data_IF_385543912037
#
_entry.id   IF_385543912037
#
_cell.length_a   1.000
_cell.length_b   1.000
_cell.length_c   1.000
_cell.angle_alpha   90.00
_cell.angle_beta   90.00
_cell.angle_gamma   90.00
#
_symmetry.space_group_name_H-M   'P 1'
#
loop_
_entity.id
_entity.type
_entity.pdbx_description
1 polymer ?
#
# COMPACT_ATOMS: atom_id res chain seq x y z
N UNK A 1 23.00 5.10 -12.21
CA UNK A 1 23.39 5.62 -10.71
C UNK A 1 22.74 5.20 -9.62
N UNK A 2 21.99 4.61 -8.56
CA UNK A 2 21.19 4.20 -7.68
C UNK A 2 21.49 5.84 -6.82
N UNK A 3 20.64 6.26 -6.27
CA UNK A 3 20.14 7.13 -5.60
C UNK A 3 19.79 7.28 -4.39
N UNK A 4 19.70 5.89 -3.79
CA UNK A 4 19.44 5.20 -2.64
C UNK A 4 19.55 6.18 -1.27
N UNK A 5 19.23 6.75 -0.52
CA UNK A 5 20.31 7.03 0.89
C UNK A 5 21.06 6.46 1.35
N UNK A 6 21.28 5.51 1.80
CA UNK A 6 22.06 4.39 2.24
C UNK A 6 22.87 3.88 1.36
N UNK A 7 22.80 3.94 0.07
CA UNK A 7 23.91 3.82 -0.42
C UNK A 7 24.76 4.82 -0.94
N UNK A 8 24.56 5.89 -1.17
CA UNK A 8 25.06 7.40 -1.38
C UNK A 8 25.82 7.78 0.29
N UNK A 9 25.16 7.41 1.19
CA UNK A 9 25.78 8.33 2.49
C UNK A 9 26.48 7.39 3.54
N UNK A 10 25.81 5.62 2.98
CA UNK A 10 26.99 4.55 3.69
C UNK A 10 27.11 4.83 4.69
N UNK A 11 27.89 4.94 5.58
CA UNK A 11 28.16 5.07 7.39
C UNK A 11 27.70 5.89 7.94
N UNK A 12 27.15 7.40 6.76
CA UNK A 12 26.86 8.86 7.71
C UNK A 12 25.11 7.97 7.79
N UNK A 13 24.60 7.51 6.56
CA UNK A 13 23.18 6.82 6.95
C UNK A 13 22.69 6.36 8.18
N UNK A 14 23.91 5.12 8.75
CA UNK A 14 23.53 4.26 9.36
C UNK A 14 23.73 4.99 10.59
N UNK A 15 24.73 6.01 10.72
CA UNK A 15 25.05 6.70 12.43
C UNK A 15 23.99 7.23 12.56
N UNK A 16 23.17 7.91 11.35
CA UNK A 16 21.87 9.33 11.72
C UNK A 16 20.84 8.18 11.86
N UNK A 17 20.59 7.10 11.39
CA UNK A 17 19.01 6.30 11.34
C UNK A 17 19.49 5.58 12.97
N UNK A 18 20.78 5.10 13.43
CA UNK A 18 20.85 4.67 14.61
C UNK A 18 20.78 5.59 16.02
N UNK A 19 21.25 6.69 15.56
CA UNK A 19 21.29 8.18 16.43
C UNK A 19 19.89 8.57 16.90
N UNK A 20 18.88 8.30 16.34
CA UNK A 20 17.71 8.31 16.07
C UNK A 20 17.76 9.97 16.19
N UNK A 21 18.05 10.94 15.25
CA UNK A 21 18.21 12.00 15.35
C UNK A 21 17.04 12.68 14.99
N UNK A 22 16.59 12.37 13.91
CA UNK A 22 14.57 12.01 13.75
C UNK A 22 13.88 11.57 14.61
N UNK A 23 12.67 11.79 14.76
CA UNK A 23 12.11 10.80 15.31
C UNK A 23 11.05 9.75 14.33
N UNK A 24 11.23 10.05 12.87
CA UNK A 24 10.55 8.80 11.93
C UNK A 24 12.05 8.92 10.62
N UNK A 25 12.05 7.55 11.23
CA UNK A 25 13.42 7.18 9.46
C UNK A 25 13.39 7.41 8.45
N UNK A 26 11.87 7.81 7.99
CA UNK A 26 12.09 8.60 6.19
C UNK A 26 12.03 9.91 6.22
N UNK A 27 12.84 10.09 7.38
CA UNK A 27 13.22 11.77 7.22
C UNK A 27 14.27 12.11 6.45
N UNK A 28 15.13 11.30 7.19
CA UNK A 28 16.68 11.09 6.47
C UNK A 28 16.31 10.70 5.25
N UNK A 29 15.64 9.49 4.81
CA UNK A 29 16.05 9.66 3.18
C UNK A 29 15.10 10.62 2.30
N UNK A 30 14.56 11.43 2.46
CA UNK A 30 14.17 12.32 2.02
C UNK A 30 14.94 13.63 1.97
N UNK A 31 16.19 13.89 2.86
CA UNK A 31 16.62 15.18 2.94
C UNK A 31 17.46 15.19 1.19
N UNK A 32 17.46 16.58 1.33
CA UNK A 32 18.50 16.92 -0.21
C UNK A 32 19.62 17.54 0.36
N UNK A 33 20.93 17.36 -0.26
CA UNK A 33 22.01 17.90 0.63
C UNK A 33 22.55 19.65 -0.27
N UNK A 34 22.56 20.75 0.73
CA UNK A 34 22.12 21.94 0.28
C UNK A 34 23.47 22.49 -0.59
N UNK A 35 24.47 22.26 -0.43
CA UNK A 35 25.79 22.80 -1.26
C UNK A 35 26.74 21.62 -1.87
N UNK A 36 27.22 20.41 -1.13
CA UNK A 36 28.01 19.70 -1.02
C UNK A 36 27.55 18.72 -1.90
N UNK A 37 28.32 17.86 -2.71
CA UNK A 37 28.25 16.37 -3.60
C UNK A 37 28.06 15.30 -2.38
N UNK A 38 26.57 14.17 -2.35
CA UNK A 38 27.25 13.04 -1.43
C UNK A 38 28.28 12.66 -0.92
N UNK A 39 29.59 12.62 -2.03
CA UNK A 39 31.16 12.04 -1.13
C UNK A 39 31.64 13.22 -0.48
N UNK A 40 31.27 14.38 -0.81
CA UNK A 40 32.45 15.42 0.02
C UNK A 40 31.84 15.69 0.68
N UNK A 41 30.05 15.35 1.37
CA UNK A 41 29.89 15.09 2.97
C UNK A 41 30.18 14.32 3.24
N UNK A 42 30.05 12.85 2.55
CA UNK A 42 30.95 11.80 3.51
C UNK A 42 32.60 12.16 3.64
N UNK A 43 33.38 12.53 2.81
CA UNK A 43 34.80 12.68 3.19
C UNK A 43 34.66 13.76 4.45
N UNK A 44 33.74 14.65 4.52
CA UNK A 44 33.69 15.38 5.81
C UNK A 44 32.98 14.99 7.11
N UNK A 45 32.44 13.85 7.07
CA UNK A 45 32.09 13.07 8.13
C UNK A 45 32.77 12.42 8.28
N UNK A 46 33.79 12.02 7.57
CA UNK A 46 35.11 10.54 8.28
C UNK A 46 35.63 11.73 8.45
N UNK A 47 35.93 12.76 8.38
CA UNK A 47 37.49 14.10 8.55
C UNK A 47 36.70 14.25 10.06
N UNK A 48 35.58 14.44 10.40
CA UNK A 48 34.88 15.41 11.07
C UNK A 48 34.91 14.44 12.51
N UNK A 49 33.80 13.45 12.43
CA UNK A 49 33.37 12.25 13.53
C UNK A 49 34.35 11.31 14.40
N UNK A 50 35.62 11.84 14.34
CA UNK A 50 37.04 11.39 15.03
C UNK A 50 37.46 12.46 16.15
N UNK A 51 36.32 14.03 16.02
CA UNK A 51 36.82 14.69 17.23
C UNK A 51 36.22 15.17 18.03
N UNK A 52 36.32 15.00 19.23
CA UNK A 52 35.38 15.31 20.57
C UNK A 52 34.62 16.25 20.35
N UNK A 53 34.63 17.27 19.68
CA UNK A 53 34.08 18.12 19.62
C UNK A 53 32.50 17.69 18.70
N UNK A 54 32.83 16.53 17.97
CA UNK A 54 31.99 16.66 16.71
C UNK A 54 30.76 15.87 17.39
N UNK A 55 29.57 16.84 16.62
CA UNK A 55 27.88 16.51 16.98
C UNK A 55 27.02 16.15 15.43
N UNK A 56 26.38 15.42 15.93
CA UNK A 56 25.71 14.64 14.40
C UNK A 56 24.66 15.35 14.12
N UNK A 57 24.05 15.65 14.80
CA UNK A 57 23.32 16.72 14.82
C UNK A 57 22.97 18.23 13.98
N UNK A 58 23.94 18.89 14.43
CA UNK A 58 24.65 19.85 13.82
C UNK A 58 25.12 19.50 12.38
N UNK A 59 25.64 18.77 12.23
CA UNK A 59 26.61 18.43 10.86
C UNK A 59 25.23 18.25 10.18
N UNK A 60 24.07 17.08 10.28
CA UNK A 60 23.35 16.94 9.60
C UNK A 60 22.62 18.09 9.30
N UNK A 61 22.43 18.90 10.15
CA UNK A 61 21.50 19.99 9.80
C UNK A 61 22.30 21.44 9.05
N UNK A 62 23.67 21.37 8.92
CA UNK A 62 24.68 21.72 8.14
C UNK A 62 24.85 21.79 7.03
N UNK A 63 24.75 20.52 6.68
CA UNK A 63 24.71 20.07 5.21
C UNK A 63 23.22 19.53 4.37
N UNK A 64 22.27 19.36 5.53
CA UNK A 64 21.14 18.95 4.47
C UNK A 64 19.79 19.69 4.68
N UNK A 65 18.93 20.09 3.26
CA UNK A 65 17.30 20.66 3.77
C UNK A 65 16.82 19.40 4.06
N UNK A 66 16.42 19.42 5.46
CA UNK A 66 15.30 18.59 6.44
C UNK A 66 13.80 18.92 5.89
N UNK A 67 13.04 17.97 5.12
CA UNK A 67 12.15 17.86 4.16
C UNK A 67 10.97 18.22 5.12
N UNK A 68 10.21 19.06 4.73
CA UNK A 68 9.05 19.88 5.55
C UNK A 68 7.87 18.94 5.66
N UNK A 69 6.98 19.22 6.83
CA UNK A 69 5.92 18.54 6.90
C UNK A 69 4.95 19.59 6.24
N UNK A 70 4.27 18.91 4.92
CA UNK A 70 3.05 20.12 4.89
C UNK A 70 1.31 20.00 5.25
N UNK A 71 0.69 20.72 6.19
CA UNK A 71 -0.68 20.88 6.65
C UNK A 71 -1.42 20.66 5.89
N UNK A 72 -2.39 19.80 5.24
CA UNK A 72 -3.46 19.73 4.66
C UNK A 72 -4.60 19.75 5.53
N UNK A 73 -4.69 21.37 6.09
CA UNK A 73 -5.67 21.67 6.99
C UNK A 73 -6.43 22.65 5.59
N UNK A 74 -7.87 22.54 5.67
CA UNK A 74 -8.96 22.87 5.05
C UNK A 74 -9.72 23.87 5.90
N UNK A 75 -9.80 24.82 5.96
CA UNK A 75 -10.60 25.76 7.50
C UNK A 75 -11.79 26.03 7.17
N UNK A 76 -12.01 25.72 5.42
CA UNK A 76 -13.50 26.87 4.92
C UNK A 76 -14.46 25.87 4.13
N UNK A 77 -14.01 24.50 4.63
CA UNK A 77 -15.35 23.07 4.29
C UNK A 77 -16.49 23.31 5.32
N UNK A 78 -17.45 23.15 4.84
CA UNK A 78 -18.95 22.65 5.44
C UNK A 78 -19.12 21.56 5.54
N UNK A 79 -19.18 20.69 4.76
CA UNK A 79 -18.80 19.63 4.59
C UNK A 79 -18.29 18.03 4.18
N UNK A 80 -18.03 17.31 4.47
CA UNK A 80 -16.86 16.04 4.53
C UNK A 80 -16.60 15.93 3.01
N UNK A 81 -17.73 16.12 2.00
CA UNK A 81 -17.71 16.25 0.51
C UNK A 81 -16.65 17.31 0.21
N UNK A 82 -17.29 18.31 0.35
CA UNK A 82 -16.97 19.47 0.37
C UNK A 82 -15.20 19.68 0.53
N UNK A 83 -14.68 19.01 1.84
CA UNK A 83 -13.13 18.74 2.40
C UNK A 83 -12.63 18.06 0.73
N UNK A 84 -13.55 16.69 0.64
CA UNK A 84 -12.59 15.87 -0.44
C UNK A 84 -12.20 16.27 -1.34
N UNK A 85 -13.03 17.21 -2.29
CA UNK A 85 -12.76 17.74 -3.35
C UNK A 85 -11.94 18.77 -3.49
N UNK A 86 -11.75 19.92 -1.87
CA UNK A 86 -11.04 21.11 -1.57
C UNK A 86 -9.73 20.66 -1.43
N UNK A 87 -9.39 18.89 -0.97
CA UNK A 87 -8.22 18.54 -0.64
C UNK A 87 -6.97 18.34 -1.67
N UNK A 88 -7.92 18.10 -2.98
CA UNK A 88 -6.68 17.77 -4.29
C UNK A 88 -6.24 18.78 -4.67
N UNK A 89 -5.84 20.11 -5.00
CA UNK A 89 -5.13 20.63 -5.10
C UNK A 89 -3.87 20.14 -3.91
N UNK A 90 -4.23 20.46 -2.73
CA UNK A 90 -3.36 20.49 -1.65
C UNK A 90 -2.65 19.17 -1.52
N UNK A 91 -3.23 18.01 -2.29
CA UNK A 91 -2.51 16.92 -2.49
C UNK A 91 -1.65 16.94 -3.32
N UNK A 92 -2.03 17.44 -4.36
CA UNK A 92 -1.07 17.72 -5.66
C UNK A 92 0.54 17.95 -5.68
N UNK A 93 1.19 17.06 -6.27
CA UNK A 93 3.27 17.29 -6.22
C UNK A 93 3.16 17.47 -7.93
N UNK A 94 4.24 18.15 -8.08
CA UNK A 94 4.83 18.15 -9.31
C UNK A 94 6.27 17.61 -8.82
N UNK A 95 7.11 17.50 -9.90
CA UNK A 95 8.35 16.94 -9.46
C UNK A 95 9.38 17.83 -9.80
N UNK A 96 10.20 18.54 -9.06
CA UNK A 96 11.30 19.40 -9.91
C UNK A 96 12.61 19.07 -9.63
N UNK A 97 13.57 19.19 -10.25
CA UNK A 97 14.68 18.33 -10.85
C UNK A 97 15.34 18.79 -9.66
N UNK A 98 15.50 17.86 -8.52
CA UNK A 98 16.74 18.15 -7.31
C UNK A 98 17.67 17.04 -7.41
N UNK A 99 19.08 17.44 -7.51
CA UNK A 99 20.50 17.15 -7.75
C UNK A 99 20.43 15.89 -6.28
N UNK A 100 20.42 14.88 -6.28
CA UNK A 100 20.37 13.54 -5.40
C UNK A 100 19.46 13.47 -4.25
N UNK A 101 18.14 13.90 -4.85
CA UNK A 101 17.06 13.83 -4.11
C UNK A 101 16.91 12.04 -4.35
N UNK A 102 16.58 11.58 -3.35
CA UNK A 102 15.83 10.00 -3.67
C UNK A 102 14.25 10.26 -4.10
N UNK A 103 13.55 11.25 -4.18
CA UNK A 103 12.53 11.63 -5.12
C UNK A 103 12.50 11.27 -6.97
N UNK A 104 11.92 10.13 -6.96
CA UNK A 104 11.80 9.94 -8.36
C UNK A 104 11.00 10.97 -9.69
N UNK A 105 11.93 11.82 -10.84
CA UNK A 105 11.08 12.32 -11.09
C UNK A 105 9.96 12.13 -12.46
N UNK A 106 9.00 12.21 -12.36
CA UNK A 106 8.09 11.89 -13.56
C UNK A 106 7.67 13.44 -14.05
N UNK A 107 7.23 13.39 -15.35
CA UNK A 107 6.61 14.22 -16.12
C UNK A 107 5.50 15.02 -16.25
N UNK A 108 4.59 14.34 -15.32
CA UNK A 108 3.29 15.21 -14.46
C UNK A 108 2.99 15.51 -13.48
N UNK A 109 1.91 16.05 -13.61
CA UNK A 109 1.27 16.26 -11.48
C UNK A 109 0.50 14.77 -11.22
N UNK A 110 0.72 14.67 -10.00
CA UNK A 110 0.33 13.77 -9.22
C UNK A 110 -0.12 13.82 -7.78
N UNK A 111 -0.99 12.89 -7.54
CA UNK A 111 -1.85 13.11 -5.93
C UNK A 111 -0.92 12.47 -5.30
N UNK A 112 -0.83 12.36 -3.74
CA UNK A 112 0.01 11.99 -2.71
C UNK A 112 -1.16 11.75 -2.20
N UNK A 113 -0.64 10.61 -1.21
CA UNK A 113 -1.48 10.17 0.15
C UNK A 113 -1.99 11.07 1.12
N UNK A 114 -0.94 12.35 1.45
CA UNK A 114 -0.81 12.53 2.72
C UNK A 114 0.04 12.84 3.94
N UNK A 115 -0.07 13.41 4.89
CA UNK A 115 1.05 13.77 6.07
C UNK A 115 2.44 13.10 5.57
N UNK A 116 3.14 12.73 5.80
CA UNK A 116 4.56 11.80 5.53
C UNK A 116 4.80 11.41 4.72
N UNK A 117 3.41 10.66 3.49
CA UNK A 117 3.76 10.50 2.56
C UNK A 117 3.96 11.37 1.07
N UNK A 118 4.95 11.55 0.99
CA UNK A 118 5.47 12.98 -0.10
C UNK A 118 5.71 12.53 -1.76
N UNK A 119 5.44 11.57 -2.08
CA UNK A 119 5.76 10.57 -3.31
C UNK A 119 4.11 9.94 -3.78
N UNK A 120 4.04 9.64 -4.99
CA UNK A 120 2.34 8.94 -4.97
C UNK A 120 2.92 6.96 -4.45
N UNK A 121 1.75 6.75 -4.25
CA UNK A 121 1.88 5.66 -3.69
C UNK A 121 0.99 4.68 -5.22
N UNK A 122 1.83 3.06 -5.05
CA UNK A 122 1.24 2.89 -6.14
C UNK A 122 -0.50 2.18 -6.50
N UNK A 123 -0.34 1.66 -5.35
CA UNK A 123 -2.34 1.05 -5.17
C UNK A 123 -2.81 1.94 -4.42
N UNK A 124 -2.29 3.12 -3.91
CA UNK A 124 -3.52 3.91 -3.27
C UNK A 124 -3.88 5.04 -4.60
N UNK A 125 -3.34 5.21 -5.17
CA UNK A 125 -3.59 5.96 -6.63
C UNK A 125 -4.54 5.49 -7.11
N UNK A 126 -5.16 4.34 -6.61
CA UNK A 126 -6.59 3.69 -7.84
C UNK A 126 -8.03 4.11 -7.27
N UNK A 127 -7.59 4.19 -6.15
CA UNK A 127 -8.42 4.12 -4.96
C UNK A 127 -8.99 5.72 -4.76
N UNK A 128 -7.82 6.52 -5.00
CA UNK A 128 -7.65 8.02 -5.09
C UNK A 128 -8.57 8.80 -6.66
N UNK A 129 -7.87 7.59 -7.49
CA UNK A 129 -8.55 8.01 -8.47
C UNK A 129 -10.19 7.91 -8.76
N UNK A 130 -10.89 7.25 -7.96
CA UNK A 130 -12.46 7.02 -7.92
C UNK A 130 -12.60 8.36 -7.50
N UNK A 131 -12.57 9.08 -6.43
CA UNK A 131 -12.49 10.06 -6.01
C UNK A 131 -12.10 11.24 -7.08
N UNK A 132 -10.93 11.65 -7.55
CA UNK A 132 -10.80 12.56 -8.40
C UNK A 132 -11.79 12.38 -9.99
N UNK A 133 -12.16 11.10 -9.75
CA UNK A 133 -13.29 11.24 -11.01
C UNK A 133 -14.66 11.81 -11.12
N UNK A 134 -15.08 11.87 -9.43
CA UNK A 134 -16.04 11.90 -8.99
C UNK A 134 -16.01 13.37 -8.83
N UNK A 135 -15.07 14.19 -9.09
CA UNK A 135 -14.38 15.29 -8.88
C UNK A 135 -14.32 16.29 -10.51
N UNK A 136 -14.22 15.22 -11.37
CA UNK A 136 -14.17 15.84 -12.60
C UNK A 136 -12.77 16.09 -13.23
N UNK A 137 -11.89 15.31 -12.39
CA UNK A 137 -10.40 15.52 -12.43
C UNK A 137 -9.67 14.64 -13.73
N UNK A 138 -9.82 15.02 -14.62
CA UNK A 138 -9.99 13.48 -15.74
C UNK A 138 -8.46 13.89 -16.73
N UNK A 139 -7.61 15.10 -16.39
CA UNK A 139 -6.53 15.68 -17.05
C UNK A 139 -5.66 14.89 -15.57
N UNK A 140 -5.85 15.50 -14.78
CA UNK A 140 -5.24 14.92 -13.21
C UNK A 140 -4.94 13.20 -13.19
N UNK A 141 -5.94 12.52 -13.86
CA UNK A 141 -5.93 11.22 -13.70
C UNK A 141 -5.03 10.48 -14.58
N UNK A 142 -5.31 11.50 -15.72
CA UNK A 142 -4.64 11.14 -17.08
C UNK A 142 -2.79 11.06 -17.08
N UNK A 143 -2.65 12.54 -16.30
CA UNK A 143 -1.67 12.67 -15.78
C UNK A 143 -0.57 11.69 -14.91
N UNK A 144 -1.44 11.31 -13.94
CA UNK A 144 -1.00 9.74 -12.90
C UNK A 144 -0.99 8.49 -13.72
N UNK A 145 -1.57 8.27 -15.00
CA UNK A 145 -1.37 7.06 -15.69
C UNK A 145 -0.37 7.33 -16.44
N UNK A 146 -0.26 8.50 -17.00
CA UNK A 146 0.95 8.80 -18.32
C UNK A 146 2.58 8.50 -17.17
N UNK A 147 2.25 8.98 -15.92
CA UNK A 147 3.69 8.80 -15.11
C UNK A 147 3.75 7.14 -14.56
N UNK A 148 2.70 6.76 -14.49
CA UNK A 148 3.02 5.33 -14.22
C UNK A 148 3.40 4.25 -15.71
N UNK A 149 3.21 4.90 -17.01
CA UNK A 149 3.42 4.39 -18.59
C UNK A 149 5.15 5.04 -18.19
N UNK A 150 5.57 6.11 -17.53
CA UNK A 150 6.86 6.67 -17.70
C UNK A 150 7.92 5.78 -16.79
N UNK A 151 7.31 5.12 -15.70
CA UNK A 151 8.04 4.72 -14.52
C UNK A 151 7.78 3.02 -15.15
N UNK A 152 7.16 2.21 -15.67
CA UNK A 152 7.10 1.38 -16.47
C UNK A 152 8.15 1.12 -17.49
N UNK A 153 8.00 2.27 -18.05
CA UNK A 153 9.19 2.38 -19.38
C UNK A 153 10.50 2.68 -18.95
N UNK A 154 11.01 3.32 -17.98
CA UNK A 154 12.26 3.66 -17.62
C UNK A 154 12.92 2.49 -16.17
N UNK A 155 11.64 2.37 -15.31
CA UNK A 155 12.40 1.70 -14.55
C UNK A 155 11.88 0.25 -14.28
N UNK A 156 11.15 -0.33 -15.31
CA UNK A 156 11.07 -1.72 -15.85
C UNK A 156 9.31 -2.52 -14.91
N UNK A 157 9.09 -1.74 -13.47
CA UNK A 157 7.82 -1.68 -12.88
C UNK A 157 7.19 -0.39 -12.59
N UNK A 158 6.24 -0.44 -11.70
CA UNK A 158 5.93 0.42 -10.83
C UNK A 158 6.36 0.18 -9.56
N UNK A 159 7.43 1.11 -8.71
CA UNK A 159 7.53 1.36 -7.71
C UNK A 159 6.79 1.02 -6.42
N UNK A 160 6.36 0.80 -5.33
CA UNK A 160 5.60 1.12 -4.49
C UNK A 160 5.59 2.94 -4.22
N UNK A 161 6.41 3.34 -4.13
CA UNK A 161 6.33 4.83 -5.01
C UNK A 161 7.53 5.56 -5.30
N UNK A 162 7.29 6.91 -5.85
CA UNK A 162 8.56 7.17 -6.74
C UNK A 162 9.77 7.40 -5.58
N UNK A 163 10.37 6.92 -5.29
CA UNK A 163 11.52 7.21 -4.09
C UNK A 163 12.49 6.01 -4.62
N UNK A 164 13.99 6.62 -4.86
CA UNK A 164 15.25 5.47 -5.23
C UNK A 164 14.93 4.13 -4.61
N UNK A 165 14.60 4.17 -3.40
CA UNK A 165 14.86 3.24 -1.95
C UNK A 165 13.50 2.44 -1.93
N UNK A 166 12.61 3.10 -3.01
CA UNK A 166 11.70 1.75 -3.40
C UNK A 166 11.47 0.81 -4.70
N UNK A 167 12.97 1.00 -5.15
CA UNK A 167 13.17 0.72 -6.95
C UNK A 167 13.21 -0.95 -7.02
N UNK A 168 13.31 -1.69 -5.48
CA UNK A 168 13.23 -3.30 -5.47
C UNK A 168 12.39 -3.90 -5.24
N UNK A 169 10.85 -2.96 -4.86
CA UNK A 169 9.49 -3.56 -5.15
C UNK A 169 8.47 -2.86 -5.98
N UNK A 170 7.54 -3.22 -5.87
CA UNK A 170 6.45 -2.85 -6.81
C UNK A 170 5.30 -2.20 -5.13
N UNK A 171 3.90 -2.77 -5.84
CA UNK A 171 2.60 -3.06 -4.59
C UNK A 171 1.77 -3.81 -5.20
N UNK A 172 0.65 -3.49 -4.66
CA UNK A 172 -0.52 -4.62 -5.44
C UNK A 172 -0.54 -3.91 -7.23
N UNK A 173 -1.14 -4.78 -7.92
CA UNK A 173 -0.59 -4.35 -9.41
C UNK A 173 -2.17 -3.63 -9.55
N UNK A 174 -2.59 -2.92 -9.49
CA UNK A 174 -3.43 -2.02 -9.68
C UNK A 174 -3.67 -0.97 -11.11
N UNK A 175 -2.60 -0.98 -11.97
CA UNK A 175 -2.66 -0.49 -13.60
C UNK A 175 -3.52 -0.64 -14.36
N UNK A 176 -3.58 -1.90 -14.19
CA UNK A 176 -4.94 -2.62 -15.07
C UNK A 176 -6.26 -1.77 -14.70
N UNK A 177 -6.78 -1.77 -13.74
CA UNK A 177 -7.80 -1.15 -13.00
C UNK A 177 -7.94 -0.11 -13.25
N UNK A 178 -6.62 0.88 -12.77
CA UNK A 178 -7.04 2.25 -13.04
C UNK A 178 -7.06 2.54 -14.75
N UNK A 179 -6.49 1.84 -15.69
CA UNK A 179 -6.76 2.25 -16.93
C UNK A 179 -8.06 1.83 -17.36
N UNK A 180 -8.61 0.78 -17.17
CA UNK A 180 -10.01 0.23 -16.80
C UNK A 180 -11.33 1.13 -16.82
N UNK A 181 -10.89 1.46 -15.25
CA UNK A 181 -11.77 3.01 -14.60
C UNK A 181 -12.20 3.78 -15.90
N UNK A 182 -10.92 4.49 -16.63
CA UNK A 182 -10.82 5.43 -17.12
C UNK A 182 -11.19 5.17 -19.08
N UNK A 183 -11.29 4.01 -19.54
CA UNK A 183 -11.58 3.67 -20.53
C UNK A 183 -10.27 3.37 -20.88
N UNK A 184 -8.93 3.30 -20.74
CA UNK A 184 -8.00 4.00 -21.38
C UNK A 184 -6.85 2.33 -21.49
N UNK A 185 -7.16 1.19 -21.07
CA UNK A 185 -6.90 0.06 -21.48
C UNK A 185 -5.97 -0.17 -22.73
N UNK A 186 -6.81 -0.20 -23.52
CA UNK A 186 -6.03 -0.06 -25.07
C UNK A 186 -4.66 0.85 -25.21
N UNK A 187 -4.52 2.46 -24.73
CA UNK A 187 -3.74 2.79 -24.92
C UNK A 187 -2.76 2.84 -23.92
N UNK A 188 -2.72 1.70 -23.00
CA UNK A 188 -1.52 1.33 -22.27
C UNK A 188 -1.21 -0.24 -22.18
N UNK A 189 -1.64 -0.93 -22.84
CA UNK A 189 -1.49 -2.64 -23.50
C UNK A 189 0.03 -2.32 -23.70
N UNK A 190 0.71 -1.78 -24.02
CA UNK A 190 2.24 -2.12 -23.99
C UNK A 190 2.92 -2.10 -22.35
N UNK A 191 2.96 -1.09 -21.78
CA UNK A 191 2.82 -0.52 -20.92
C UNK A 191 2.19 -2.01 -19.22
N UNK A 192 0.95 -2.35 -20.02
CA UNK A 192 0.60 -3.78 -18.64
C UNK A 192 1.08 -4.47 -19.19
N UNK A 193 1.27 -5.24 -20.54
CA UNK A 193 2.13 -6.18 -20.77
C UNK A 193 3.69 -6.45 -20.57
N UNK A 194 4.46 -5.13 -20.19
CA UNK A 194 5.58 -4.97 -19.62
C UNK A 194 5.78 -4.79 -18.36
N UNK A 195 4.48 -4.67 -17.44
CA UNK A 195 4.14 -4.94 -15.84
C UNK A 195 4.10 -6.26 -15.64
N UNK A 196 3.46 -6.65 -16.78
CA UNK A 196 2.87 -8.35 -16.28
C UNK A 196 4.02 -9.48 -16.71
N UNK A 197 5.18 -9.06 -17.57
CA UNK A 197 5.94 -9.50 -17.38
C UNK A 197 6.72 -9.28 -16.01
N UNK A 198 7.35 -8.25 -15.53
CA UNK A 198 7.51 -8.41 -14.69
C UNK A 198 7.28 -8.79 -13.05
N UNK A 199 5.93 -9.09 -12.95
CA UNK A 199 4.91 -10.01 -12.05
C UNK A 199 5.88 -11.83 -12.72
N UNK A 200 5.52 -11.73 -13.69
CA UNK A 200 6.07 -13.18 -14.18
C UNK A 200 7.06 -13.79 -14.31
N UNK A 201 8.51 -12.79 -14.67
CA UNK A 201 9.72 -12.89 -14.23
C UNK A 201 10.20 -12.59 -12.67
N UNK A 202 10.08 -11.83 -12.05
CA UNK A 202 10.17 -11.16 -10.79
C UNK A 202 9.64 -11.77 -9.21
N UNK A 203 8.16 -12.09 -10.10
CA UNK A 203 6.95 -12.68 -8.51
C UNK A 203 6.74 -14.05 -9.01
N UNK A 204 6.85 -14.76 -9.81
CA UNK A 204 6.50 -16.17 -10.06
C UNK A 204 7.02 -17.65 -9.19
N UNK A 205 6.07 -18.19 -8.27
CA UNK A 205 6.65 -19.16 -7.74
C UNK A 205 5.87 -20.32 -8.36
N UNK A 206 6.45 -21.39 -9.16
CA UNK A 206 6.45 -22.44 -9.54
C UNK A 206 6.41 -23.98 -8.39
N UNK A 207 5.05 -24.00 -8.11
CA UNK A 207 4.78 -25.24 -7.32
C UNK A 207 5.00 -26.41 -7.71
N UNK A 208 5.12 -27.60 -7.26
CA UNK A 208 5.53 -29.02 -7.20
C UNK A 208 4.59 -29.39 -8.65
N UNK A 209 3.37 -29.41 -8.93
CA UNK A 209 2.69 -29.72 -10.07
C UNK A 209 2.76 -28.80 -11.44
N UNK A 210 3.73 -27.83 -11.35
CA UNK A 210 3.72 -26.98 -12.15
C UNK A 210 3.06 -25.79 -11.96
N UNK A 211 2.07 -25.82 -11.49
CA UNK A 211 1.29 -24.47 -11.42
C UNK A 211 2.23 -23.16 -10.98
N UNK A 212 1.91 -22.25 -11.91
CA UNK A 212 2.47 -20.95 -11.50
C UNK A 212 1.58 -19.73 -10.76
N UNK A 213 1.86 -19.52 -9.88
CA UNK A 213 1.01 -18.08 -8.76
C UNK A 213 2.53 -17.37 -8.84
N UNK A 214 1.45 -16.02 -8.24
CA UNK A 214 2.63 -15.01 -7.76
C UNK A 214 1.92 -14.60 -6.58
N UNK A 215 4.12 -14.27 -5.85
CA UNK A 215 4.41 -14.11 -4.57
C UNK A 215 4.84 -12.29 -4.44
N UNK A 216 5.03 -11.57 -3.08
CA UNK A 216 5.05 -10.34 -2.94
C UNK A 216 6.97 -11.05 -2.58
N UNK A 217 7.72 -9.78 -3.34
CA UNK A 217 9.20 -10.22 -3.09
C UNK A 217 9.91 -8.51 -2.91
N UNK A 218 10.83 -8.27 -2.58
CA UNK A 218 12.10 -7.62 -3.03
C UNK A 218 13.17 -7.66 -3.47
N UNK A 219 13.77 -7.57 -4.84
CA UNK A 219 14.64 -7.47 -5.23
C UNK A 219 16.31 -7.10 -4.97
N UNK A 220 15.99 -6.15 -4.04
CA UNK A 220 17.16 -5.56 -2.81
C UNK A 220 17.29 -6.71 -2.03
N UNK A 221 18.57 -6.29 -1.56
CA UNK A 221 19.51 -7.43 -0.56
C UNK A 221 18.93 -7.68 1.06
N UNK A 222 18.91 -8.51 1.23
CA UNK A 222 17.80 -8.94 2.80
C UNK A 222 18.52 -7.79 3.79
N UNK A 223 18.49 -6.64 3.28
CA UNK A 223 19.02 -5.43 3.98
C UNK A 223 17.77 -4.66 4.81
N UNK A 224 17.99 -3.71 6.29
CA UNK A 224 17.20 -2.69 6.33
C UNK A 224 16.21 -2.15 5.23
N UNK A 225 15.02 -1.85 5.51
CA UNK A 225 14.40 -0.46 4.29
C UNK A 225 15.44 0.70 4.90
N UNK A 226 15.43 1.46 4.23
CA UNK A 226 16.37 2.79 4.09
C UNK A 226 14.91 3.31 5.11
N UNK A 227 13.65 3.18 5.09
CA UNK A 227 12.69 4.18 5.18
C UNK A 227 12.86 3.88 6.69
N UNK A 228 12.80 2.78 7.08
CA UNK A 228 12.19 2.59 8.61
C UNK A 228 13.40 1.71 8.71
N UNK A 229 14.88 1.97 8.78
CA UNK A 229 16.10 1.35 8.83
C UNK A 229 16.15 1.15 10.74
N UNK A 230 16.27 1.71 11.38
CA UNK A 230 16.07 1.36 12.71
C UNK A 230 15.25 0.39 12.86
N UNK A 231 13.64 0.52 12.52
CA UNK A 231 12.84 -0.15 13.01
C UNK A 231 13.29 -1.89 12.94
N UNK A 232 13.58 -1.86 11.36
CA UNK A 232 13.53 -2.85 10.68
C UNK A 232 15.52 -4.04 11.31
N UNK A 233 16.06 -2.94 11.46
CA UNK A 233 17.41 -3.57 12.71
C UNK A 233 16.90 -4.00 14.12
N UNK A 234 15.73 -2.93 14.48
CA UNK A 234 15.58 -3.96 15.35
C UNK A 234 14.80 -5.21 15.79
N UNK A 235 13.68 -5.42 14.62
CA UNK A 235 13.62 -6.22 14.45
C UNK A 235 14.39 -7.47 13.82
N UNK A 236 15.26 -7.07 13.39
CA UNK A 236 16.31 -8.36 13.43
C UNK A 236 17.00 -8.40 14.42
N UNK A 237 17.50 -7.98 15.09
CA UNK A 237 17.99 -8.13 16.48
C UNK A 237 17.52 -9.32 17.38
N UNK A 238 15.85 -9.65 16.86
CA UNK A 238 15.14 -10.33 17.81
C UNK A 238 15.02 -12.41 17.66
N UNK A 239 15.67 -12.20 16.01
CA UNK A 239 15.51 -13.53 15.38
C UNK A 239 16.42 -13.58 14.42
N UNK A 240 17.06 -15.18 14.85
CA UNK A 240 18.03 -15.73 14.21
C UNK A 240 17.52 -15.80 12.18
N UNK A 241 16.20 -15.62 12.19
CA UNK A 241 16.13 -15.50 10.82
C UNK A 241 16.62 -14.94 9.70
N UNK A 242 17.45 -15.42 8.55
CA UNK A 242 18.19 -15.05 7.94
C UNK A 242 17.70 -14.37 6.74
N UNK A 243 15.97 -14.47 6.46
CA UNK A 243 15.39 -13.95 5.46
C UNK A 243 14.57 -12.48 6.45
N UNK A 244 14.75 -12.13 7.38
CA UNK A 244 13.72 -11.07 8.29
C UNK A 244 13.87 -10.33 7.34
N UNK A 245 14.53 -9.29 6.82
CA UNK A 245 14.39 -8.00 5.88
C UNK A 245 13.63 -8.50 5.00
N UNK A 246 14.06 -9.45 3.61
CA UNK A 246 13.36 -9.89 2.42
C UNK A 246 11.91 -9.63 2.87
N UNK A 247 11.40 -10.74 4.02
CA UNK A 247 9.95 -10.79 4.36
C UNK A 247 9.38 -9.48 4.96
N UNK A 248 10.26 -8.18 5.64
CA UNK A 248 9.57 -6.83 6.26
C UNK A 248 9.28 -6.63 4.97
N UNK A 249 10.30 -6.36 3.97
CA UNK A 249 10.67 -5.10 2.79
C UNK A 249 9.08 -6.07 1.70
N UNK A 250 9.36 -7.31 1.45
CA UNK A 250 7.75 -7.95 0.61
C UNK A 250 6.47 -7.99 1.17
N UNK A 251 6.31 -7.84 2.91
CA UNK A 251 4.95 -6.88 3.21
C UNK A 251 4.65 -5.41 2.66
N UNK A 252 5.80 -4.72 2.69
CA UNK A 252 5.33 -3.46 2.07
C UNK A 252 5.38 -3.38 0.72
N UNK A 253 5.53 -4.55 -0.14
CA UNK A 253 5.71 -4.19 -1.55
C UNK A 253 3.78 -5.28 -1.43
N UNK A 254 3.21 -5.93 -0.44
CA UNK A 254 1.92 -6.25 -0.37
C UNK A 254 1.03 -5.01 0.08
N UNK A 255 1.67 -4.22 0.42
CA UNK A 255 1.21 -3.05 1.01
C UNK A 255 0.44 -3.24 2.31
N UNK A 256 0.50 -4.29 3.09
CA UNK A 256 -0.20 -4.70 4.20
C UNK A 256 1.47 -4.61 5.51
N UNK A 257 1.96 -3.91 5.34
CA UNK A 257 3.66 -3.53 6.71
C UNK A 257 2.92 -3.10 8.02
N UNK A 258 2.34 -4.17 9.06
CA UNK A 258 2.83 -4.68 9.00
C UNK A 258 1.29 -5.68 9.40
N UNK A 259 0.85 -7.39 9.08
CA UNK A 259 -0.47 -8.14 9.45
C UNK A 259 0.25 -9.06 10.38
N UNK A 260 -0.82 -9.12 11.08
CA UNK A 260 -0.74 -11.03 11.44
C UNK A 260 -0.76 -12.22 9.85
N UNK A 261 -1.50 -11.56 8.95
CA UNK A 261 -1.19 -12.23 7.67
C UNK A 261 -0.03 -12.93 7.50
N UNK A 262 0.78 -12.52 7.99
CA UNK A 262 2.15 -12.80 7.71
C UNK A 262 3.27 -13.41 8.51
N UNK A 263 2.65 -13.38 9.38
CA UNK A 263 3.19 -13.74 11.03
C UNK A 263 2.93 -15.46 11.41
N UNK A 264 4.07 -16.15 12.02
CA UNK A 264 3.62 -17.32 12.31
C UNK A 264 2.93 -17.11 13.68
N UNK A 265 3.44 -16.27 14.34
CA UNK A 265 2.60 -15.77 15.80
C UNK A 265 2.47 -14.28 15.73
N UNK A 266 1.20 -14.15 15.74
CA UNK A 266 0.44 -12.74 15.67
C UNK A 266 0.45 -11.79 16.29
N UNK A 267 1.12 -12.17 17.67
CA UNK A 267 2.04 -11.02 18.63
C UNK A 267 3.68 -10.79 18.01
N UNK A 268 4.24 -11.29 17.42
CA UNK A 268 5.63 -11.21 17.16
C UNK A 268 6.01 -11.37 15.44
N UNK A 269 5.97 -9.86 15.08
CA UNK A 269 6.50 -9.86 13.89
C UNK A 269 7.88 -10.29 13.14
N UNK A 270 8.83 -10.52 13.98
CA UNK A 270 10.05 -11.23 14.10
C UNK A 270 9.80 -12.23 13.20
N UNK A 271 8.52 -13.08 13.39
CA UNK A 271 8.19 -14.58 12.94
C UNK A 271 7.33 -14.01 11.57
N UNK A 272 7.88 -12.91 11.18
CA UNK A 272 7.45 -12.89 10.07
C UNK A 272 7.47 -13.70 8.64
N UNK A 273 7.42 -14.39 7.39
CA UNK A 273 7.28 -15.27 6.62
C UNK A 273 6.62 -14.64 5.04
N UNK A 274 6.32 -13.52 5.08
CA UNK A 274 5.60 -12.77 4.01
C UNK A 274 6.10 -13.68 2.72
N UNK A 275 7.40 -14.01 1.91
CA UNK A 275 7.93 -14.87 1.07
C UNK A 275 7.55 -16.48 0.68
N UNK A 276 7.00 -16.55 2.08
CA UNK A 276 6.38 -17.97 1.77
C UNK A 276 5.17 -18.58 1.51
N UNK A 277 4.45 -17.05 1.16
CA UNK A 277 2.96 -17.07 0.88
C UNK A 277 2.91 -16.46 -0.35
N UNK A 278 1.81 -17.35 -0.82
CA UNK A 278 0.95 -16.76 -2.01
C UNK A 278 0.09 -16.05 -1.68
N UNK A 279 -0.01 -14.91 -1.79
CA UNK A 279 -1.38 -14.10 -1.32
C UNK A 279 -2.59 -14.19 -2.89
N UNK A 280 -4.10 -14.33 -1.90
CA UNK A 280 -4.93 -14.56 -2.46
C UNK A 280 -5.51 -12.97 -3.97
N UNK A 281 -4.82 -11.77 -3.05
CA UNK A 281 -5.13 -10.81 -3.52
C UNK A 281 -4.31 -10.54 -4.46
N UNK A 282 -3.21 -10.38 -4.38
CA UNK A 282 -2.32 -10.70 -5.78
C UNK A 282 -2.21 -11.21 -6.88
N UNK A 283 -2.90 -12.12 -6.99
CA UNK A 283 -3.50 -13.53 -7.95
C UNK A 283 -4.66 -13.06 -8.79
N UNK A 284 -5.19 -12.69 -7.66
CA UNK A 284 -6.53 -12.15 -8.03
C UNK A 284 -6.50 -10.69 -8.87
N UNK A 285 -5.70 -10.30 -8.41
CA UNK A 285 -5.22 -8.50 -9.40
C UNK A 285 -4.23 -9.31 -10.72
N UNK A 286 -3.84 -10.05 -10.52
CA UNK A 286 -2.89 -10.85 -12.05
C UNK A 286 -4.05 -11.64 -13.14
N UNK A 287 -4.99 -12.17 -12.38
CA UNK A 287 -6.12 -12.50 -12.85
C UNK A 287 -6.87 -11.52 -13.93
N UNK A 288 -6.99 -10.13 -12.99
CA UNK A 288 -7.57 -9.25 -13.94
C UNK A 288 -6.68 -8.82 -14.95
N UNK A 289 -5.37 -8.60 -14.80
CA UNK A 289 -4.46 -7.72 -15.46
C UNK A 289 -4.40 -8.95 -16.97
N UNK A 290 -4.43 -10.24 -16.62
CA UNK A 290 -4.33 -11.00 -18.15
C UNK A 290 -5.45 -10.92 -18.66
N UNK A 291 -6.63 -10.86 -18.08
CA UNK A 291 -8.16 -10.14 -18.66
C UNK A 291 -7.64 -9.51 -20.21
N UNK A 292 -7.32 -8.22 -18.76
CA UNK A 292 -7.28 -6.59 -19.30
C UNK A 292 -6.39 -7.11 -20.50
N UNK A 293 -5.16 -8.05 -20.62
CA UNK A 293 -4.36 -8.24 -21.85
C UNK A 293 -4.94 -9.42 -22.97
N UNK A 294 -6.07 -9.81 -22.83
CA UNK A 294 -6.80 -10.57 -23.33
C UNK A 294 -6.00 -12.44 -23.49
N UNK A 295 -4.99 -12.71 -22.22
CA UNK A 295 -4.60 -13.69 -22.13
C UNK A 295 -5.25 -14.76 -21.19
N UNK A 296 -6.55 -15.11 -22.13
CA UNK A 296 -7.63 -15.55 -21.54
C UNK A 296 -7.40 -16.87 -20.99
N UNK A 297 -6.24 -17.64 -21.53
CA UNK A 297 -6.13 -19.02 -21.09
C UNK A 297 -5.33 -19.10 -19.85
N UNK A 298 -4.21 -17.81 -19.55
CA UNK A 298 -3.62 -18.20 -18.51
C UNK A 298 -4.27 -17.37 -17.63
N UNK A 299 -5.26 -16.72 -17.55
CA UNK A 299 -6.44 -16.33 -16.93
C UNK A 299 -7.01 -17.60 -16.04
N UNK A 300 -7.14 -18.06 -17.05
CA UNK A 300 -8.09 -19.17 -16.72
C UNK A 300 -7.55 -20.64 -15.76
N UNK A 301 -6.37 -20.55 -16.30
CA UNK A 301 -4.88 -21.41 -15.65
C UNK A 301 -4.79 -20.55 -14.17
N UNK A 302 -4.64 -19.38 -14.19
CA UNK A 302 -4.84 -19.13 -12.74
C UNK A 302 -5.93 -19.04 -11.93
N UNK A 303 -7.46 -18.75 -12.53
CA UNK A 303 -8.62 -19.05 -11.95
C UNK A 303 -8.38 -20.05 -11.37
N UNK A 304 -8.34 -21.26 -11.88
CA UNK A 304 -8.08 -22.98 -11.49
C UNK A 304 -7.02 -22.84 -10.55
N UNK A 305 -5.75 -22.36 -10.57
CA UNK A 305 -4.91 -22.42 -9.78
C UNK A 305 -5.58 -22.15 -7.90
N UNK A 306 -6.18 -20.52 -7.92
CA UNK A 306 -6.10 -19.83 -7.36
C UNK A 306 -7.80 -20.76 -6.54
N UNK A 307 -9.00 -21.37 -7.13
CA UNK A 307 -9.65 -22.03 -7.07
C UNK A 307 -9.36 -23.50 -5.88
N UNK A 308 -7.87 -24.26 -6.55
CA UNK A 308 -7.49 -25.37 -5.91
C UNK A 308 -6.74 -25.34 -4.36
N UNK A 309 -5.62 -24.14 -4.68
CA UNK A 309 -5.09 -24.07 -3.25
C UNK A 309 -5.13 -22.72 -2.45
N UNK A 310 -5.91 -21.82 -3.08
CA UNK A 310 -6.86 -21.03 -1.56
C UNK A 310 -7.88 -20.94 -0.99
N UNK A 311 -8.99 -21.43 -1.90
CA UNK A 311 -10.39 -21.94 -1.44
C UNK A 311 -10.66 -22.72 -0.20
N UNK A 312 -10.42 -22.73 0.85
CA UNK A 312 -10.73 -23.18 2.33
C UNK A 312 -12.09 -24.18 2.79
N UNK A 313 -12.53 -25.50 2.13
CA UNK A 313 -13.68 -26.16 2.45
C UNK A 313 -13.89 -26.31 3.75
N UNK A 314 -12.75 -25.74 4.69
CA UNK A 314 -12.75 -25.75 6.61
C UNK A 314 -13.61 -24.38 6.79
N UNK A 315 -12.95 -23.60 6.10
CA UNK A 315 -13.14 -22.06 6.80
C UNK A 315 -14.51 -21.70 6.04
N UNK A 316 -14.74 -21.95 4.55
CA UNK A 316 -15.59 -21.30 3.64
C UNK A 316 -15.47 -20.33 3.12
N UNK A 317 -14.15 -20.37 3.18
CA UNK A 317 -13.13 -18.83 3.00
C UNK A 317 -12.34 -19.04 1.82
N UNK A 318 -11.55 -17.97 1.07
CA UNK A 318 -10.38 -17.67 0.55
C UNK A 318 -9.22 -17.61 1.31
N UNK A 319 -8.22 -17.89 1.43
CA UNK A 319 -7.10 -18.00 2.23
C UNK A 319 -5.95 -17.67 1.06
N UNK A 320 -4.80 -16.81 2.15
CA UNK A 320 -3.49 -17.13 1.14
C UNK A 320 -2.89 -18.32 1.29
N UNK A 321 -1.86 -19.32 0.84
CA UNK A 321 -1.41 -20.39 0.25
C UNK A 321 -0.05 -20.25 0.82
N UNK A 322 0.44 -21.29 1.86
CA UNK A 322 2.03 -21.16 2.23
C UNK A 322 2.20 -22.59 1.43
N UNK A 323 3.07 -22.17 0.39
CA UNK A 323 3.76 -23.21 -0.16
C UNK A 323 5.06 -24.00 0.18
N UNK A 324 5.66 -23.49 1.16
CA UNK A 324 6.23 -24.24 2.09
C UNK A 324 5.95 -25.00 2.90
N UNK A 325 4.93 -25.16 3.65
CA UNK A 325 4.65 -25.68 4.53
C UNK A 325 3.35 -26.25 4.41
N UNK A 326 3.05 -26.01 2.37
CA UNK A 326 1.83 -26.81 1.28
C UNK A 326 1.18 -26.67 2.21
N UNK A 327 -0.10 -25.27 2.99
CA UNK A 327 -0.95 -25.46 3.62
C UNK A 327 -1.48 -24.17 2.97
N UNK A 328 -3.11 -24.11 3.39
CA UNK A 328 -3.75 -22.90 3.49
C UNK A 328 -3.01 -22.05 4.96
N UNK A 329 -3.17 -20.76 4.68
CA UNK A 329 -3.25 -19.80 5.71
C UNK A 329 -4.83 -20.40 7.21
N UNK A 330 -4.28 -19.87 8.12
CA UNK A 330 -5.64 -19.71 9.16
C UNK A 330 -5.79 -18.43 9.50
N UNK A 331 -5.32 -17.45 8.65
CA UNK A 331 -5.29 -15.90 9.66
C UNK A 331 -6.61 -15.41 8.45
N UNK A 332 -7.79 -15.12 9.00
CA UNK A 332 -8.71 -14.47 7.57
C UNK A 332 -8.76 -13.21 8.00
N UNK A 333 -8.32 -13.05 6.43
CA UNK A 333 -8.32 -11.44 5.91
C UNK A 333 -9.71 -11.01 5.32
N UNK A 334 -9.44 -9.81 5.37
CA UNK A 334 -10.64 -9.37 4.00
C UNK A 334 -9.91 -9.18 2.61
N UNK A 335 -8.41 -10.25 2.40
CA UNK A 335 -7.73 -10.14 1.30
C UNK A 335 -8.68 -11.21 0.60
N UNK A 336 -9.46 -12.22 1.32
CA UNK A 336 -10.56 -13.35 0.59
C UNK A 336 -11.28 -12.76 0.08
N UNK A 337 -12.17 -11.67 -0.03
CA UNK A 337 -13.10 -10.55 -0.84
C UNK A 337 -12.78 -10.46 -2.40
N UNK A 338 -11.40 -10.47 -2.25
CA UNK A 338 -11.05 -10.46 -3.63
C UNK A 338 -11.58 -11.17 -5.06
N UNK A 339 -11.49 -12.47 -4.53
CA UNK A 339 -11.92 -13.70 -5.27
C UNK A 339 -13.69 -12.96 -5.52
N UNK A 340 -14.52 -12.81 -5.12
CA UNK A 340 -15.77 -12.33 -5.38
C UNK A 340 -15.71 -10.65 -6.01
N UNK A 341 -14.96 -10.10 -5.37
CA UNK A 341 -14.93 -8.34 -6.38
C UNK A 341 -14.57 -9.24 -7.69
N UNK A 342 -13.62 -10.03 -8.16
CA UNK A 342 -13.33 -9.99 -9.25
C UNK A 342 -13.61 -11.16 -10.40
N UNK A 343 -14.91 -11.45 -9.53
CA UNK A 343 -15.50 -12.58 -10.42
C UNK A 343 -15.10 -13.79 -10.30
N UNK A 344 -14.00 -14.45 -9.81
CA UNK A 344 -13.39 -15.83 -9.62
C UNK A 344 -14.33 -16.52 -8.86
N UNK A 345 -14.73 -16.51 -7.28
CA UNK A 345 -15.51 -17.00 -6.66
C UNK A 345 -16.71 -17.77 -7.30
N UNK A 346 -17.27 -18.86 -7.42
CA UNK A 346 -18.68 -19.24 -7.82
C UNK A 346 -19.48 -18.82 -6.69
N UNK A 347 -20.66 -18.64 -7.47
CA UNK A 347 -22.34 -18.59 -6.50
C UNK A 347 -22.63 -18.75 -5.30
N UNK A 348 -21.84 -20.11 -5.26
CA UNK A 348 -22.08 -20.91 -3.58
C UNK A 348 -20.65 -20.19 -3.55
N UNK A 349 -20.06 -19.52 -3.02
CA UNK A 349 -18.71 -19.40 -2.58
C UNK A 349 -18.74 -17.97 -2.18
N UNK A 350 -19.49 -17.24 -2.93
CA UNK A 350 -20.31 -15.78 -2.71
C UNK A 350 -20.68 -15.89 -1.95
N UNK A 351 -21.58 -16.98 -1.48
CA UNK A 351 -22.81 -16.88 -0.13
C UNK A 351 -21.67 -17.21 1.18
N UNK A 352 -20.66 -18.27 0.65
CA UNK A 352 -19.73 -18.09 2.12
C UNK A 352 -19.32 -17.17 2.77
N UNK A 353 -18.76 -16.10 1.35
CA UNK A 353 -17.73 -15.20 1.70
C UNK A 353 -18.63 -13.92 2.37
N UNK A 354 -19.97 -13.90 1.83
CA UNK A 354 -21.17 -13.13 2.50
C UNK A 354 -21.17 -12.77 4.05
N UNK A 355 -21.50 -14.17 3.89
CA UNK A 355 -22.01 -14.67 5.55
C UNK A 355 -20.41 -14.68 6.48
N UNK A 356 -19.14 -14.74 6.14
CA UNK A 356 -17.84 -14.63 6.92
C UNK A 356 -17.81 -12.94 6.98
N UNK A 357 -18.27 -12.44 5.78
CA UNK A 357 -18.03 -10.74 6.03
C UNK A 357 -18.89 -9.88 6.92
N UNK A 358 -20.40 -10.73 6.74
CA UNK A 358 -21.51 -10.39 8.17
C UNK A 358 -21.28 -10.66 9.58
N UNK A 359 -20.36 -11.71 9.36
CA UNK A 359 -20.59 -12.49 10.88
C UNK A 359 -19.10 -12.29 11.89
N UNK A 360 -18.26 -11.96 10.94
CA UNK A 360 -16.91 -12.44 11.38
C UNK A 360 -16.01 -10.55 11.38
N UNK A 361 -16.04 -10.08 10.23
CA UNK A 361 -15.69 -8.66 9.65
C UNK A 361 -16.45 -7.38 9.62
N UNK A 362 -17.73 -7.19 9.80
CA UNK A 362 -18.59 -6.45 9.97
C UNK A 362 -18.06 -6.23 11.79
N UNK A 363 -18.07 -4.91 11.77
CA UNK A 363 -18.49 -4.08 12.89
C UNK A 363 -19.28 -2.66 12.86
N UNK A 364 -20.00 -1.93 13.66
CA UNK A 364 -20.14 -0.82 13.89
C UNK A 364 -19.62 0.62 12.80
N UNK A 365 -18.34 0.84 12.69
CA UNK A 365 -17.64 1.61 11.89
C UNK A 365 -17.33 1.25 10.29
N UNK A 366 -17.80 0.00 9.98
CA UNK A 366 -17.85 -0.73 8.52
C UNK A 366 -16.64 -2.09 9.04
N UNK A 367 -15.75 -2.94 8.57
CA UNK A 367 -15.26 -3.77 7.83
C UNK A 367 -13.66 -3.83 8.89
N UNK A 368 -13.60 -4.74 9.91
CA UNK A 368 -12.22 -5.33 10.21
C UNK A 368 -11.59 -5.66 9.33
N UNK A 369 -10.07 -5.56 9.26
CA UNK A 369 -9.00 -6.06 7.93
C UNK A 369 -9.03 -7.52 8.38
N UNK A 370 -8.37 -7.71 9.69
CA UNK A 370 -8.37 -9.80 9.78
C UNK A 370 -9.55 -9.46 10.88
N UNK A 371 -9.33 -10.63 11.86
CA UNK A 371 -10.12 -10.91 13.04
C UNK A 371 -9.32 -11.21 14.33
N UNK A 372 -8.17 -10.90 14.16
CA UNK A 372 -6.55 -11.16 14.64
C UNK A 372 -6.82 -9.99 16.31
N UNK A 373 -7.47 -10.52 17.22
CA UNK A 373 -7.75 -9.65 18.59
C UNK A 373 -5.87 -9.50 19.14
N UNK A 374 -5.35 -10.47 18.88
CA UNK A 374 -3.71 -10.23 19.25
C UNK A 374 -2.79 -9.50 18.57
N UNK A 375 -2.66 -9.36 17.33
CA UNK A 375 -1.79 -8.62 16.81
C UNK A 375 -2.07 -7.29 16.92
N UNK A 376 -1.08 -6.80 17.47
CA UNK A 376 -0.97 -4.82 17.28
C UNK A 376 -0.45 -4.17 16.10
N UNK A 377 -0.38 -4.80 14.94
CA UNK A 377 -0.17 -4.49 13.79
C UNK A 377 -1.43 -3.53 12.97
N UNK A 378 -0.96 -2.58 12.41
CA UNK A 378 -1.63 -1.70 11.58
C UNK A 378 -2.95 -2.20 10.66
N UNK A 379 -2.34 -3.39 10.27
CA UNK A 379 -3.31 -4.12 9.05
C UNK A 379 -4.02 -5.50 9.99
N UNK A 380 -4.48 -4.91 10.82
CA UNK A 380 -5.20 -6.20 11.81
C UNK A 380 -6.67 -5.43 12.56
N UNK A 381 -7.50 -6.12 13.18
CA UNK A 381 -8.12 -5.76 13.92
C UNK A 381 -7.50 -4.66 14.94
N UNK A 382 -8.23 -3.55 15.42
CA UNK A 382 -9.68 -3.32 15.53
C UNK A 382 -9.67 -2.30 13.96
N UNK A 383 -8.74 -2.07 12.79
CA UNK A 383 -8.40 -1.06 11.86
C UNK A 383 -9.62 -1.35 10.41
N UNK A 384 -9.76 -0.77 10.51
CA UNK A 384 -10.56 -0.87 8.92
C UNK A 384 -9.65 0.58 7.65
N UNK A 385 -9.40 0.00 6.98
CA UNK A 385 -9.18 0.53 5.62
C UNK A 385 -9.68 0.64 4.49
N UNK A 386 -9.59 2.21 3.69
CA UNK A 386 -10.82 2.48 3.53
C UNK A 386 -10.69 1.49 1.43
N UNK A 387 -9.55 1.04 1.39
CA UNK A 387 -9.37 0.01 0.37
C UNK A 387 -10.08 -1.28 0.01
N UNK A 388 -10.24 -1.56 1.34
CA UNK A 388 -10.63 -2.89 1.90
C UNK A 388 -12.61 -3.01 2.07
N UNK A 389 -12.47 -1.91 2.58
CA UNK A 389 -14.41 -1.57 2.16
C UNK A 389 -14.70 -1.25 1.12
N UNK A 390 -13.79 -0.56 0.18
CA UNK A 390 -14.37 -0.40 -0.94
C UNK A 390 -14.39 -2.21 -1.85
N UNK A 391 -13.06 -2.63 -2.18
CA UNK A 391 -13.47 -3.86 -2.61
C UNK A 391 -14.48 -4.99 -1.47
N UNK A 392 -14.94 -4.59 -0.46
CA UNK A 392 -15.87 -5.64 -0.23
C UNK A 392 -17.76 -5.41 -0.04
N UNK A 393 -17.59 -3.80 -0.30
CA UNK A 393 -18.54 -3.14 -1.05
C UNK A 393 -18.83 -3.64 -2.64
N UNK A 394 -17.69 -3.19 -3.51
CA UNK A 394 -17.96 -3.81 -5.09
C UNK A 394 -18.30 -5.15 -5.11
N UNK A 395 -17.46 -6.08 -4.33
CA UNK A 395 -17.84 -7.49 -4.52
C UNK A 395 -19.20 -7.84 -4.24
N UNK A 396 -19.83 -7.30 -3.30
CA UNK A 396 -21.29 -7.59 -2.71
C UNK A 396 -22.67 -6.29 -3.17
N UNK A 397 -22.11 -5.42 -3.81
CA UNK A 397 -23.33 -5.24 -4.32
C UNK A 397 -23.59 -5.12 -6.19
N UNK A 398 -21.90 -6.26 -6.47
CA UNK A 398 -21.97 -6.41 -8.10
C UNK A 398 -22.89 -7.98 -7.92
N UNK A 399 -23.02 -8.72 -6.88
CA UNK A 399 -23.74 -9.71 -6.45
C UNK A 399 -25.38 -10.04 -6.15
N UNK A 400 -26.05 -10.55 -7.24
CA UNK A 400 -27.10 -10.59 -6.68
C UNK A 400 -27.64 -10.77 -5.28
N UNK A 401 -28.46 -10.25 -4.99
CA UNK A 401 -28.82 -10.53 -3.13
C UNK A 401 -28.38 -10.10 -2.05
N UNK A 402 -27.13 -9.76 -2.62
CA UNK A 402 -26.25 -9.02 -1.18
C UNK A 402 -25.96 -7.50 -1.12
N UNK A 403 -27.01 -6.87 -1.88
CA UNK A 403 -26.72 -5.60 -2.34
C UNK A 403 -27.04 -4.60 -0.92
N UNK A 404 -28.30 -5.17 0.34
CA UNK A 404 -28.15 -4.84 1.61
C UNK A 404 -27.22 -5.13 2.52
N UNK A 405 -26.33 -6.16 2.45
CA UNK A 405 -25.45 -6.19 3.31
C UNK A 405 -23.99 -5.44 2.53
N UNK A 406 -23.78 -4.95 1.32
CA UNK A 406 -22.94 -3.97 0.71
C UNK A 406 -23.23 -2.50 1.13
N UNK A 407 -24.12 -1.98 1.16
CA UNK A 407 -24.82 -0.86 1.51
C UNK A 407 -24.79 -0.75 2.66
N UNK A 408 -25.25 -1.13 3.74
CA UNK A 408 -24.79 -1.67 5.43
C UNK A 408 -23.29 -1.24 5.48
N UNK A 409 -22.14 -1.66 4.81
CA UNK A 409 -20.85 -1.04 4.99
C UNK A 409 -20.65 -0.29 4.40
N UNK A 410 -21.10 0.36 3.13
CA UNK A 410 -21.25 1.79 2.94
C UNK A 410 -21.70 2.62 3.67
N UNK A 411 -23.08 2.30 4.46
CA UNK A 411 -23.34 3.73 5.65
C UNK A 411 -22.28 3.52 6.84
N UNK A 412 -22.01 2.44 7.14
CA UNK A 412 -20.90 1.96 8.76
C UNK A 412 -19.64 3.00 7.95
N UNK A 413 -19.34 2.91 7.31
CA UNK A 413 -18.16 3.79 7.00
C UNK A 413 -18.18 4.98 6.73
N UNK A 414 -18.76 5.54 5.99
CA UNK A 414 -18.95 6.72 5.72
C UNK A 414 -19.43 7.71 6.82
N UNK A 415 -20.46 6.88 7.79
CA UNK A 415 -21.01 7.77 9.14
C UNK A 415 -19.96 7.93 9.96
N UNK A 416 -18.93 7.04 10.35
CA UNK A 416 -17.91 6.78 10.63
C UNK A 416 -16.70 7.80 10.15
N UNK A 417 -16.80 8.51 8.91
CA UNK A 417 -15.74 9.01 8.17
C UNK A 417 -16.29 10.70 8.72
N UNK A 418 -17.94 10.70 8.27
CA UNK A 418 -18.00 12.15 8.68
C UNK A 418 -17.75 12.49 9.63
N UNK A 419 -18.65 11.28 11.07
CA UNK A 419 -18.12 11.67 12.57
C UNK A 419 -16.83 12.39 13.02
N UNK A 420 -15.74 11.30 12.47
CA UNK A 420 -14.34 11.78 12.50
C UNK A 420 -14.12 13.20 12.25
N UNK A 421 -14.73 13.34 10.47
CA UNK A 421 -14.19 14.29 10.02
C UNK A 421 -15.30 15.70 10.94
N UNK A 422 -16.23 15.36 10.87
CA UNK A 422 -17.03 16.66 12.22
C UNK A 422 -16.10 16.48 13.83
N UNK A 423 -15.47 16.16 14.16
CA UNK A 423 -14.71 16.31 15.36
C UNK A 423 -12.96 16.89 15.21
N UNK A 424 -12.46 16.64 13.87
CA UNK A 424 -11.18 16.69 13.81
C UNK A 424 -11.06 17.74 12.67
N UNK A 425 -11.93 18.09 11.85
CA UNK A 425 -11.76 18.47 10.58
C UNK A 425 -10.81 18.02 9.66
N UNK A 426 -10.33 16.56 9.72
CA UNK A 426 -9.61 15.53 9.02
C UNK A 426 -9.86 14.38 8.65
N UNK A 427 -9.96 13.72 7.25
CA UNK A 427 -10.13 12.24 7.01
C UNK A 427 -8.64 11.99 7.40
N UNK A 428 -8.67 10.57 7.50
CA UNK A 428 -7.92 10.14 8.16
C UNK A 428 -7.05 8.46 7.15
N UNK A 429 -5.91 8.32 7.60
CA UNK A 429 -5.47 7.30 6.80
C UNK A 429 -6.29 5.92 6.98
N UNK A 430 -6.51 5.72 7.87
CA UNK A 430 -7.65 4.32 8.88
C UNK A 430 -8.06 4.50 9.84
N UNK A 431 -8.95 3.53 9.92
CA UNK A 431 -9.97 3.92 11.64
C UNK A 431 -10.18 2.98 11.94
N UNK A 432 -10.25 2.98 13.64
CA UNK A 432 -10.83 2.35 14.05
C UNK A 432 -12.79 1.46 14.09
N UNK A 433 -13.01 0.50 13.78
CA UNK A 433 -13.51 -0.10 13.03
C UNK A 433 -15.07 -0.53 14.46
N UNK A 434 -14.30 -0.60 15.31
CA UNK A 434 -14.68 -1.79 16.79
C UNK A 434 -15.09 -0.51 17.86
N UNK A 435 -14.24 0.27 18.15
CA UNK A 435 -14.45 1.28 19.25
C UNK A 435 -13.94 2.58 18.36
N UNK A 436 -15.26 3.31 17.48
CA UNK A 436 -15.21 4.70 16.93
C UNK A 436 -14.96 5.57 17.66
N UNK A 437 -15.16 5.69 18.87
CA UNK A 437 -14.32 6.93 19.72
C UNK A 437 -12.76 6.99 19.94
N UNK A 438 -12.34 6.07 19.49
CA UNK A 438 -10.69 5.74 19.67
C UNK A 438 -10.54 5.97 18.15
N UNK A 439 -9.06 6.89 17.93
CA UNK A 439 -8.14 6.64 17.33
C UNK A 439 -7.98 5.96 16.81
N UNK A 440 -7.81 5.40 15.38
CA UNK A 440 -7.12 4.11 14.86
C UNK A 440 -5.45 4.21 15.29
N UNK A 441 -4.78 3.12 15.77
CA UNK A 441 -3.37 3.07 16.22
C UNK A 441 -2.76 1.55 15.30
N UNK A 442 -1.77 1.18 15.82
CA UNK A 442 -1.01 -0.33 15.55
C UNK A 442 0.22 0.67 14.39
N UNK A 443 1.28 -0.43 14.04
CA UNK A 443 2.24 -0.36 13.32
C UNK A 443 3.30 0.23 13.61
N UNK A 444 3.86 0.88 12.75
CA UNK A 444 5.48 1.53 12.89
C UNK A 444 5.85 3.21 13.04
N UNK A 445 4.51 3.71 12.22
CA UNK A 445 4.36 5.12 12.71
C UNK A 445 2.97 5.35 13.15
N UNK A 446 3.21 7.18 13.55
CA UNK A 446 1.28 7.51 13.89
C UNK A 446 1.04 7.79 12.58
N UNK A 447 -0.99 7.52 13.17
CA UNK A 447 -1.50 8.08 11.66
C UNK A 447 -2.00 8.82 11.21
N UNK A 448 -1.84 8.97 10.10
CA UNK A 448 -1.67 9.91 8.85
C UNK A 448 -3.02 11.19 8.82
N UNK A 449 -2.67 12.44 8.58
CA UNK A 449 -3.81 13.06 7.89
C UNK A 449 -3.90 13.58 6.19
N UNK A 450 -5.11 13.10 5.96
CA UNK A 450 -4.91 13.41 4.58
C UNK A 450 -6.64 13.23 3.87
N UNK A 451 -7.01 11.71 3.68
CA UNK A 451 -5.92 10.98 3.11
C UNK A 451 -6.40 10.20 1.65
N UNK A 452 -5.70 10.56 0.52
CA UNK A 452 -6.21 10.19 -1.03
C UNK A 452 -6.94 8.92 -1.01
N UNK A 453 -6.78 7.77 -0.43
CA UNK A 453 -7.41 6.46 -0.36
C UNK A 453 -9.27 7.00 -0.05
N UNK A 454 -8.89 7.62 1.22
CA UNK A 454 -9.73 7.70 2.29
C UNK A 454 -11.10 8.64 1.65
N UNK A 455 -11.02 9.58 0.90
CA UNK A 455 -11.32 10.93 0.60
C UNK A 455 -12.10 10.25 -0.77
N UNK A 456 -10.84 9.58 -1.64
CA UNK A 456 -11.54 8.71 -2.91
C UNK A 456 -12.77 7.69 -2.71
N UNK A 457 -12.63 6.99 -1.71
CA UNK A 457 -13.88 6.11 -1.68
C UNK A 457 -14.37 6.95 -0.68
N UNK A 458 -14.41 7.20 0.34
CA UNK A 458 -15.79 8.51 0.62
C UNK A 458 -16.52 8.63 -0.56
N UNK A 459 -16.07 9.75 -1.88
CA UNK A 459 -16.80 10.46 -2.79
C UNK A 459 -17.25 9.53 -3.58
N UNK A 460 -16.89 8.22 -3.57
CA UNK A 460 -17.08 7.30 -4.63
C UNK A 460 -18.71 6.69 -4.32
N UNK A 461 -18.24 6.21 -2.57
CA UNK A 461 -19.68 5.42 -2.40
C UNK A 461 -20.84 6.53 -1.80
N UNK A 462 -20.20 8.08 -2.07
CA UNK A 462 -21.26 9.26 -1.28
C UNK A 462 -22.20 9.39 -3.05
N UNK A 463 -21.47 9.22 -3.85
CA UNK A 463 -22.10 9.21 -5.19
C UNK A 463 -22.91 7.92 -5.66
N UNK A 464 -22.52 6.96 -5.15
CA UNK A 464 -23.20 5.79 -5.22
C UNK A 464 -24.56 6.11 -4.85
N UNK A 465 -24.31 6.10 -3.29
CA UNK A 465 -26.04 6.30 -2.76
C UNK A 465 -26.83 7.05 -3.23
N UNK A 466 -25.88 8.15 -3.77
CA UNK A 466 -27.45 9.32 -4.41
C UNK A 466 -28.15 9.14 -5.19
N UNK A 467 -27.08 8.27 -6.32
CA UNK A 467 -27.94 7.61 -7.49
C UNK A 467 -28.55 6.60 -6.77
N UNK A 468 -28.53 6.15 -6.12
CA UNK A 468 -29.90 4.98 -5.52
C UNK A 468 -31.21 5.11 -4.64
N UNK A 469 -31.19 6.89 -4.70
CA UNK A 469 -32.18 7.23 -3.86
C UNK A 469 -32.35 8.26 -4.71
#
# INVERSE_FOLDING_TARGET
MSQSPDEIYQELFDHVQRSRIFPDSKTFCDVIPRKLQPNEILENYRKEKIKTTFDLSTFVFDHFIIPNSTNTVVNDSRTTEEHCHNLWPLLTRVTTKEKFSSLIEVPYPFVVPGGRFREFYYWDTYFTMLGLLRSNKLELLNSMLDNFAYLIRTIGHIPNGNRYYYIGRSQPPYFSLMTELVGKTEKYKDELEMEYQFWMTKRSVKLDDGTILNRYYDDLSNTPRPEAFFEDTEIGHKTDNPNIYVNLRAAAESGWDFSSRWMEDENDLSTIQTTNFIPIDLNCLLYHLELSLGKITEAEHRRQAIQKYMWSNELQFFMDYNFIKKQQSNCLTLAGVFPMWLKIATSDQAKHIASRIESLFLRDGGLSTTISDKSTQQWDNPNGWAPLQYVAYCALIQTPGYEILGRTIRERWMSLNERIFKETGKMMEKYDVVNMNKPAGGGEYKAQDGFGWTNGVYLEMFYQKQTES
#
